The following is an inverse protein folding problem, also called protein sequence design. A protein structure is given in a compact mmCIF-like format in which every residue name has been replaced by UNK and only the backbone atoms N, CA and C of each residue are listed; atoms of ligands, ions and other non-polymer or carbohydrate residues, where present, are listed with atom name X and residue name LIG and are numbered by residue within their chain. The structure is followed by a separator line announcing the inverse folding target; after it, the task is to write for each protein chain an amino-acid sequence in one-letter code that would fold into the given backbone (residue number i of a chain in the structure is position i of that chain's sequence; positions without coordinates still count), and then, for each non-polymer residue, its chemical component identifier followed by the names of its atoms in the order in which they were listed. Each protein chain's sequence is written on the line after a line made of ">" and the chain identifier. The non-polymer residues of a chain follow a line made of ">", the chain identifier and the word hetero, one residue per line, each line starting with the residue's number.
data_IF_725744167187
#
_entry.id   IF_725744167187
#
_cell.length_a   1.000
_cell.length_b   1.000
_cell.length_c   1.000
_cell.angle_alpha   90.00
_cell.angle_beta   90.00
_cell.angle_gamma   90.00
#
_symmetry.space_group_name_H-M   'P 1'
#
loop_
_entity.id
_entity.type
_entity.pdbx_description
1 polymer ?
#
# COMPACT_ATOMS: atom_id res chain seq x y z
N UNK A 1 23.17 2.52 -21.06
CA UNK A 1 23.98 3.71 -20.92
C UNK A 1 22.90 4.73 -20.77
N UNK A 2 23.55 5.38 -19.07
CA UNK A 2 22.66 6.29 -18.60
C UNK A 2 23.11 7.40 -19.49
N UNK A 3 21.73 8.35 -19.98
CA UNK A 3 21.72 9.78 -20.73
C UNK A 3 21.63 10.76 -19.67
N UNK A 4 22.53 11.81 -19.15
CA UNK A 4 22.63 12.69 -18.86
C UNK A 4 22.02 14.22 -19.83
N UNK A 5 20.91 14.48 -19.43
CA UNK A 5 20.67 15.74 -19.83
C UNK A 5 20.26 16.86 -19.29
N UNK A 6 21.04 18.29 -19.10
CA UNK A 6 20.34 19.08 -18.31
C UNK A 6 19.30 19.64 -19.22
N UNK A 7 17.78 19.57 -18.23
CA UNK A 7 16.74 20.11 -18.58
C UNK A 7 16.28 21.58 -18.06
N UNK A 8 16.96 22.05 -16.98
CA UNK A 8 16.68 23.26 -16.09
C UNK A 8 18.06 23.47 -15.70
N UNK A 9 18.37 25.14 -15.92
CA UNK A 9 19.08 26.06 -15.35
C UNK A 9 18.32 27.17 -14.56
N UNK A 10 18.70 27.41 -13.48
CA UNK A 10 18.19 28.47 -13.58
C UNK A 10 19.53 29.14 -12.03
N UNK A 11 19.54 30.50 -12.06
CA UNK A 11 20.24 30.87 -11.48
C UNK A 11 19.62 31.25 -9.88
N UNK A 12 20.24 30.63 -9.01
CA UNK A 12 19.54 31.00 -7.40
C UNK A 12 19.83 32.40 -6.66
N UNK A 13 21.32 32.43 -7.15
CA UNK A 13 21.15 34.00 -6.16
C UNK A 13 22.94 33.90 -6.54
N UNK A 14 23.88 34.77 -6.02
CA UNK A 14 25.10 34.77 -5.47
C UNK A 14 25.64 33.99 -5.35
N UNK A 15 27.10 33.26 -5.51
CA UNK A 15 27.79 32.31 -4.97
C UNK A 15 28.30 33.09 -3.46
N UNK A 16 28.48 34.23 -3.04
CA UNK A 16 28.46 35.24 -1.76
C UNK A 16 28.49 34.22 -0.63
N UNK A 17 28.98 33.75 0.31
CA UNK A 17 28.14 32.84 0.86
C UNK A 17 27.40 33.38 2.08
N UNK A 18 27.30 34.92 2.46
CA UNK A 18 26.00 35.47 2.94
C UNK A 18 24.53 35.52 2.59
N UNK A 19 24.74 35.65 1.18
CA UNK A 19 23.22 35.92 0.49
C UNK A 19 23.03 34.61 0.09
N UNK A 20 23.45 33.52 0.04
CA UNK A 20 23.36 31.90 0.35
C UNK A 20 22.70 31.61 1.66
N UNK A 21 23.13 32.53 2.69
CA UNK A 21 23.07 32.15 3.85
C UNK A 21 21.22 32.49 4.11
N UNK A 22 21.35 33.98 4.18
CA UNK A 22 20.27 34.67 3.60
C UNK A 22 18.71 34.04 2.79
N UNK A 23 19.36 33.24 2.19
CA UNK A 23 18.03 32.41 1.28
C UNK A 23 17.80 31.07 1.50
N UNK A 24 18.86 30.39 2.42
CA UNK A 24 18.62 29.28 2.62
C UNK A 24 17.37 29.02 4.42
N UNK A 25 17.98 30.40 4.76
CA UNK A 25 16.88 30.51 5.71
C UNK A 25 15.65 31.14 5.56
N UNK A 26 15.09 31.49 4.04
CA UNK A 26 13.66 32.48 3.99
C UNK A 26 13.47 30.85 3.26
N UNK A 27 14.26 29.97 2.75
CA UNK A 27 13.34 28.44 2.30
C UNK A 27 13.25 27.78 3.31
N UNK A 28 14.15 27.74 4.63
CA UNK A 28 13.66 27.13 5.88
C UNK A 28 12.33 27.56 6.41
N UNK A 29 11.77 28.97 6.38
CA UNK A 29 10.71 29.52 6.88
C UNK A 29 9.79 29.08 6.13
N UNK A 30 9.60 28.61 4.70
CA UNK A 30 8.83 28.09 3.83
C UNK A 30 8.49 26.84 3.97
N UNK A 31 9.43 25.90 4.34
CA UNK A 31 9.28 24.63 4.75
C UNK A 31 8.69 24.63 5.66
N UNK A 32 8.66 25.16 6.69
CA UNK A 32 8.02 25.43 8.06
C UNK A 32 6.59 24.74 7.67
N UNK A 33 5.50 25.60 6.50
CA UNK A 33 4.44 25.03 5.89
C UNK A 33 4.23 23.77 5.76
N UNK A 34 4.52 23.18 4.41
CA UNK A 34 5.04 22.01 4.32
C UNK A 34 5.50 20.61 5.56
N UNK A 35 6.03 21.42 6.90
CA UNK A 35 6.11 20.58 7.70
C UNK A 35 5.05 20.73 8.77
N UNK A 36 4.20 21.66 9.05
CA UNK A 36 2.91 21.50 9.44
C UNK A 36 1.97 20.61 8.56
N UNK A 37 2.03 20.60 7.10
CA UNK A 37 1.09 19.94 6.17
C UNK A 37 1.34 18.44 6.72
N UNK A 38 2.94 18.08 6.76
CA UNK A 38 3.32 16.74 7.09
C UNK A 38 3.07 16.34 8.50
N UNK A 39 2.92 17.14 9.09
CA UNK A 39 2.65 16.34 11.18
C UNK A 39 0.79 16.70 10.81
N UNK A 40 0.12 16.89 10.02
CA UNK A 40 -1.24 16.99 9.73
C UNK A 40 -1.83 15.58 9.37
N UNK A 41 -1.18 15.30 8.32
CA UNK A 41 -1.01 13.61 7.26
C UNK A 41 -0.83 12.65 8.60
N UNK A 42 0.63 12.88 9.48
CA UNK A 42 0.82 12.25 10.33
C UNK A 42 -0.21 11.88 11.25
N UNK A 43 -0.80 12.68 11.42
CA UNK A 43 -1.79 12.55 12.56
C UNK A 43 -2.86 11.94 12.27
N UNK A 44 -3.37 12.06 11.06
CA UNK A 44 -4.88 11.49 10.79
C UNK A 44 -4.02 10.01 9.97
N UNK A 45 -2.68 9.67 9.57
CA UNK A 45 -2.61 8.51 9.52
C UNK A 45 -2.22 7.39 10.84
N UNK A 46 -2.01 8.34 11.88
CA UNK A 46 -2.03 7.75 13.18
C UNK A 46 -3.60 6.92 13.63
N UNK A 47 -4.71 8.31 13.27
CA UNK A 47 -6.25 7.91 13.89
C UNK A 47 -6.52 7.07 12.77
N UNK A 48 -6.16 6.89 11.13
CA UNK A 48 -6.50 5.97 10.50
C UNK A 48 -6.04 4.48 9.96
N UNK A 49 -4.93 4.37 11.26
CA UNK A 49 -4.13 3.01 11.81
C UNK A 49 -4.58 2.22 12.66
N UNK A 50 -5.43 2.81 13.94
CA UNK A 50 -6.13 2.27 14.67
C UNK A 50 -7.79 2.21 14.30
N UNK A 51 -8.22 2.77 13.64
CA UNK A 51 -9.68 2.92 13.11
C UNK A 51 -10.37 2.54 11.42
N UNK A 52 -9.36 2.69 10.99
CA UNK A 52 -9.67 2.32 9.24
C UNK A 52 -9.39 0.96 9.22
N UNK A 53 -8.59 0.14 9.45
CA UNK A 53 -8.38 -1.51 9.71
C UNK A 53 -9.57 -2.38 10.29
N UNK A 54 -10.11 -2.43 9.04
CA UNK A 54 -10.71 -3.57 9.70
C UNK A 54 -10.25 -4.63 10.10
N UNK A 55 -10.84 -5.72 11.02
CA UNK A 55 -10.62 -6.68 11.98
C UNK A 55 -11.11 -7.74 11.33
N UNK A 56 -10.76 -8.15 10.04
CA UNK A 56 -11.43 -9.64 9.35
C UNK A 56 -10.94 -10.79 9.98
N UNK A 57 -9.50 -10.96 10.90
CA UNK A 57 -9.67 -11.73 11.44
C UNK A 57 -10.26 -12.25 12.85
N UNK A 58 -10.61 -11.22 13.29
CA UNK A 58 -11.52 -11.65 14.63
C UNK A 58 -13.02 -11.97 14.14
N UNK A 59 -13.41 -11.32 12.67
CA UNK A 59 -14.73 -11.39 12.72
C UNK A 59 -14.82 -13.15 12.02
N UNK A 60 -13.57 -13.75 11.38
CA UNK A 60 -13.28 -14.94 11.03
C UNK A 60 -13.48 -15.62 12.44
N UNK A 61 -11.87 -15.45 13.06
CA UNK A 61 -12.23 -16.12 14.61
C UNK A 61 -13.47 -16.32 15.11
N UNK A 62 -14.28 -14.92 15.48
CA UNK A 62 -15.24 -15.07 16.05
C UNK A 62 -16.51 -15.90 15.72
N UNK A 63 -16.71 -16.05 14.26
CA UNK A 63 -17.47 -17.28 13.86
C UNK A 63 -17.18 -18.67 14.41
N UNK A 64 -18.12 -19.20 14.53
CA UNK A 64 -18.27 -20.76 14.46
C UNK A 64 -17.89 -21.36 13.12
N UNK A 65 -17.37 -22.28 12.77
CA UNK A 65 -16.76 -23.06 11.50
C UNK A 65 -18.20 -23.89 11.50
N UNK A 66 -18.93 -24.03 10.07
CA UNK A 66 -20.66 -24.93 10.21
C UNK A 66 -20.73 -25.33 9.44
N UNK A 67 -21.37 -26.41 9.15
CA UNK A 67 -21.38 -27.21 7.50
C UNK A 67 -22.39 -25.80 6.75
N UNK A 68 -22.21 -26.42 5.38
CA UNK A 68 -23.96 -25.49 4.97
C UNK A 68 -25.10 -25.66 5.24
N UNK A 69 -25.29 -27.00 5.60
CA UNK A 69 -27.05 -27.28 5.95
C UNK A 69 -27.26 -26.80 7.61
N UNK A 70 -26.28 -26.73 8.86
CA UNK A 70 -26.58 -25.97 9.53
C UNK A 70 -26.35 -24.58 9.38
N UNK A 71 -26.23 -23.94 8.70
CA UNK A 71 -26.17 -22.46 7.98
C UNK A 71 -27.20 -21.59 8.01
N UNK A 72 -27.65 -20.78 9.07
CA UNK A 72 -28.36 -19.93 9.23
C UNK A 72 -28.42 -18.37 8.28
N UNK A 73 -29.49 -17.49 8.00
CA UNK A 73 -28.95 -16.44 7.65
C UNK A 73 -28.07 -15.50 8.51
N UNK A 74 -27.68 -14.42 7.88
CA UNK A 74 -26.93 -13.82 8.90
C UNK A 74 -25.39 -13.62 8.09
N UNK A 75 -24.10 -13.34 8.99
CA UNK A 75 -22.53 -13.75 8.58
C UNK A 75 -22.07 -15.19 9.20
N UNK A 76 -22.04 -15.69 8.44
CA UNK A 76 -21.51 -17.38 7.98
C UNK A 76 -20.34 -17.70 8.06
N UNK A 77 -19.88 -18.51 8.39
CA UNK A 77 -18.54 -19.01 8.01
C UNK A 77 -18.99 -20.43 7.85
N UNK A 78 -18.51 -20.98 6.44
CA UNK A 78 -18.98 -22.30 6.05
C UNK A 78 -17.70 -22.72 5.55
N UNK A 79 -17.73 -24.11 5.40
CA UNK A 79 -16.36 -25.18 4.74
C UNK A 79 -17.38 -26.38 4.08
N UNK A 80 -16.44 -26.40 3.00
CA UNK A 80 -17.24 -27.65 2.53
C UNK A 80 -15.89 -27.57 0.89
N UNK A 81 -16.64 -28.91 -0.11
CA UNK A 81 -15.81 -28.91 -1.40
C UNK A 81 -17.34 -28.29 -1.79
N UNK A 82 -16.65 -27.33 -3.16
CA UNK A 82 -17.06 -26.40 -3.90
C UNK A 82 -17.48 -27.54 -5.00
N UNK A 83 -19.12 -27.36 -5.59
CA UNK A 83 -19.41 -27.74 -7.15
C UNK A 83 -18.87 -26.63 -7.93
N UNK A 84 -19.04 -26.59 -8.76
CA UNK A 84 -18.84 -25.98 -9.93
C UNK A 84 -19.34 -25.93 -11.22
N UNK A 85 -21.08 -24.99 -11.28
CA UNK A 85 -21.71 -25.16 -12.51
C UNK A 85 -20.73 -25.00 -13.88
N UNK A 86 -20.29 -23.92 -14.23
CA UNK A 86 -19.73 -23.13 -15.09
C UNK A 86 -18.45 -22.88 -14.87
N UNK A 87 -16.78 -23.84 -14.70
CA UNK A 87 -15.92 -23.39 -14.35
C UNK A 87 -15.52 -21.72 -15.24
N UNK A 88 -14.68 -21.46 -14.84
CA UNK A 88 -14.33 -20.57 -15.69
C UNK A 88 -12.87 -21.08 -16.75
N UNK A 89 -12.82 -20.27 -17.55
CA UNK A 89 -12.07 -20.95 -18.74
C UNK A 89 -11.77 -19.68 -20.07
N UNK A 90 -10.60 -19.30 -20.18
CA UNK A 90 -10.38 -17.83 -20.97
C UNK A 90 -9.72 -18.85 -22.30
N UNK A 91 -9.80 -18.28 -22.91
CA UNK A 91 -9.21 -18.29 -24.74
C UNK A 91 -8.46 -17.44 -25.21
N UNK A 92 -6.67 -17.89 -24.96
CA UNK A 92 -5.91 -17.07 -25.81
C UNK A 92 -5.76 -17.30 -26.92
N UNK A 93 -4.37 -16.84 -27.93
CA UNK A 93 -4.13 -17.43 -28.95
C UNK A 93 -2.89 -17.23 -28.56
N UNK A 94 -1.89 -17.88 -29.35
CA UNK A 94 -0.43 -18.07 -29.45
C UNK A 94 0.01 -17.09 -30.76
N UNK A 95 1.10 -16.98 -30.60
CA UNK A 95 1.98 -15.66 -31.43
C UNK A 95 1.91 -17.20 -32.74
N UNK A 96 1.88 -16.79 -33.82
CA UNK A 96 1.93 -17.70 -34.97
C UNK A 96 3.73 -17.29 -35.67
N UNK A 97 3.99 -16.22 -35.64
CA UNK A 97 5.39 -15.64 -35.56
C UNK A 97 5.90 -14.85 -34.74
N UNK A 98 7.15 -15.06 -34.79
CA UNK A 98 8.53 -14.09 -33.66
C UNK A 98 7.68 -12.90 -33.45
N UNK A 99 7.69 -12.19 -33.95
CA UNK A 99 6.96 -10.40 -34.20
C UNK A 99 5.13 -10.64 -33.65
N UNK A 100 4.79 -11.54 -33.47
CA UNK A 100 2.95 -11.65 -32.84
C UNK A 100 2.06 -10.53 -33.94
N UNK A 101 2.86 -10.63 -34.89
CA UNK A 101 1.69 -9.53 -35.70
C UNK A 101 -0.03 -10.37 -36.23
N UNK A 102 0.31 -11.60 -36.02
CA UNK A 102 -0.89 -12.04 -36.14
C UNK A 102 -1.54 -13.20 -35.32
N UNK A 103 -2.39 -13.13 -34.31
CA UNK A 103 -3.09 -14.24 -33.97
C UNK A 103 -2.48 -15.64 -34.56
N UNK A 104 -2.24 -16.49 -34.08
CA UNK A 104 -2.06 -18.11 -33.94
C UNK A 104 -2.87 -19.03 -33.66
N UNK A 105 -2.54 -20.41 -33.23
CA UNK A 105 -3.68 -20.94 -32.44
C UNK A 105 -4.32 -20.37 -30.98
N UNK A 106 -5.35 -20.81 -31.65
CA UNK A 106 -6.33 -20.93 -29.78
C UNK A 106 -5.94 -21.71 -29.20
N UNK A 107 -6.16 -21.26 -27.39
CA UNK A 107 -6.11 -22.65 -26.90
C UNK A 107 -6.96 -21.69 -25.33
N UNK A 108 -7.16 -22.52 -24.61
CA UNK A 108 -7.96 -22.11 -23.33
C UNK A 108 -7.52 -22.86 -22.18
N UNK A 109 -7.67 -22.30 -21.08
CA UNK A 109 -6.67 -22.50 -19.91
C UNK A 109 -7.75 -23.69 -19.33
N UNK A 110 -6.96 -24.03 -18.41
CA UNK A 110 -7.57 -25.62 -17.85
C UNK A 110 -8.93 -24.65 -16.87
N UNK A 111 -9.80 -25.29 -16.76
CA UNK A 111 -11.00 -24.88 -16.13
C UNK A 111 -10.72 -24.92 -14.76
N UNK A 112 -11.22 -23.96 -13.87
CA UNK A 112 -10.55 -23.61 -12.91
C UNK A 112 -11.78 -22.77 -12.12
N UNK A 113 -11.59 -22.64 -10.98
CA UNK A 113 -12.89 -22.36 -9.85
C UNK A 113 -12.38 -20.57 -10.07
N UNK A 114 -11.09 -20.51 -9.87
CA UNK A 114 -10.90 -18.30 -9.93
C UNK A 114 -9.73 -18.49 -11.00
N UNK A 115 -9.68 -17.55 -11.54
CA UNK A 115 -8.13 -17.52 -12.47
C UNK A 115 -7.67 -15.42 -12.59
N UNK A 116 -6.59 -15.57 -12.51
CA UNK A 116 -5.73 -14.30 -12.59
C UNK A 116 -4.98 -14.09 -13.98
N UNK A 117 -5.14 -13.47 -14.85
CA UNK A 117 -4.73 -13.74 -16.27
C UNK A 117 -3.72 -12.46 -16.18
N UNK A 118 -2.36 -12.48 -16.10
CA UNK A 118 -1.12 -11.55 -16.63
C UNK A 118 -0.51 -11.29 -17.83
N UNK A 119 -1.02 -10.58 -18.94
CA UNK A 119 -0.57 -10.49 -19.51
C UNK A 119 0.81 -9.66 -19.98
N UNK A 120 1.73 -10.23 -20.16
CA UNK A 120 3.24 -9.77 -20.05
C UNK A 120 4.19 -9.11 -21.43
N UNK A 121 4.37 -8.40 -22.01
CA UNK A 121 5.35 -8.13 -22.79
C UNK A 121 7.04 -7.73 -22.25
N UNK A 122 8.11 -8.34 -22.63
CA UNK A 122 8.99 -8.05 -22.64
C UNK A 122 9.48 -6.66 -23.18
N UNK A 123 9.90 -5.29 -22.61
CA UNK A 123 10.11 -4.10 -22.72
C UNK A 123 11.35 -3.86 -22.06
N UNK A 124 11.77 -2.60 -23.20
CA UNK A 124 12.91 -1.38 -22.26
C UNK A 124 11.52 -0.32 -22.36
N UNK A 125 11.77 0.02 -20.64
CA UNK A 125 11.13 1.14 -20.29
C UNK A 125 12.27 2.23 -19.80
N UNK A 126 11.92 2.99 -20.33
CA UNK A 126 12.53 4.47 -19.94
C UNK A 126 12.52 4.90 -18.48
N UNK A 127 13.15 4.50 -17.81
CA UNK A 127 13.44 5.17 -16.83
C UNK A 127 13.69 6.53 -15.98
N UNK A 128 13.58 8.02 -16.04
CA UNK A 128 13.08 9.22 -15.70
C UNK A 128 14.12 9.34 -14.18
N UNK A 129 15.39 9.72 -13.98
CA UNK A 129 15.12 10.14 -12.36
C UNK A 129 16.19 12.01 -12.77
N UNK A 130 15.22 12.56 -11.70
CA UNK A 130 15.92 13.95 -12.31
C UNK A 130 16.40 14.29 -10.77
N UNK A 131 17.94 14.86 -10.94
CA UNK A 131 18.82 15.24 -9.93
C UNK A 131 18.82 16.49 -9.90
N UNK A 132 18.84 17.49 -9.22
CA UNK A 132 19.08 18.79 -8.77
C UNK A 132 20.73 18.52 -7.90
N UNK A 133 21.18 19.29 -8.72
CA UNK A 133 23.22 19.96 -8.35
C UNK A 133 22.96 21.28 -8.17
N UNK A 134 24.10 21.65 -7.18
CA UNK A 134 24.22 23.46 -7.65
C UNK A 134 25.45 23.28 -7.93
N UNK A 135 25.52 24.30 -9.47
CA UNK A 135 26.92 24.13 -10.24
C UNK A 135 27.19 25.87 -9.78
N UNK A 136 28.89 25.99 -9.28
CA UNK A 136 29.50 27.14 -9.20
C UNK A 136 29.93 28.22 -10.84
N UNK A 137 29.54 28.66 -11.28
CA UNK A 137 29.42 29.07 -12.65
C UNK A 137 29.53 30.47 -12.57
N UNK A 138 31.25 31.45 -12.89
CA UNK A 138 30.96 32.89 -12.54
C UNK A 138 30.85 33.51 -11.26
N UNK A 139 31.21 33.26 -10.46
CA UNK A 139 30.48 33.23 -9.11
C UNK A 139 29.48 33.52 -8.41
N UNK A 140 28.24 32.47 -9.77
CA UNK A 140 26.65 32.52 -9.51
C UNK A 140 26.57 31.10 -9.12
N UNK A 141 25.26 30.86 -8.10
CA UNK A 141 24.69 29.70 -8.20
C UNK A 141 24.22 29.22 -8.47
N UNK A 142 24.25 28.03 -9.79
CA UNK A 142 23.10 27.53 -10.70
C UNK A 142 22.57 26.74 -10.07
N UNK A 143 21.17 26.48 -9.81
CA UNK A 143 20.82 24.88 -9.73
C UNK A 143 20.34 24.61 -11.59
N UNK A 144 21.01 23.03 -11.49
CA UNK A 144 20.86 22.44 -12.55
C UNK A 144 20.09 21.41 -12.33
N UNK A 145 18.63 20.94 -12.81
CA UNK A 145 18.42 19.98 -12.85
C UNK A 145 18.81 19.00 -14.34
N UNK A 146 19.32 17.34 -13.32
CA UNK A 146 19.49 17.12 -14.80
C UNK A 146 18.80 15.77 -14.53
N UNK A 147 18.48 15.54 -15.85
CA UNK A 147 17.71 14.00 -16.17
C UNK A 147 18.33 13.24 -16.56
N UNK A 148 18.39 12.39 -15.47
CA UNK A 148 19.34 10.85 -16.21
C UNK A 148 17.99 9.95 -17.15
N UNK A 149 18.36 9.83 -17.72
CA UNK A 149 17.54 8.56 -18.36
C UNK A 149 18.20 7.08 -18.54
N UNK A 150 17.72 6.20 -17.78
CA UNK A 150 18.16 4.84 -17.94
C UNK A 150 16.95 3.78 -18.80
N UNK A 151 17.49 3.14 -19.35
CA UNK A 151 16.77 1.92 -20.43
C UNK A 151 16.47 0.86 -19.47
N UNK A 152 15.87 0.38 -18.81
CA UNK A 152 15.87 -0.95 -18.30
C UNK A 152 14.59 -2.19 -19.10
N UNK A 153 15.71 -3.12 -19.29
CA UNK A 153 14.82 -4.14 -19.75
C UNK A 153 13.85 -5.00 -19.15
N UNK A 154 12.66 -4.99 -18.76
CA UNK A 154 11.98 -6.08 -17.91
C UNK A 154 10.51 -6.10 -18.44
N UNK A 155 9.61 -7.16 -17.91
CA UNK A 155 8.65 -7.81 -18.35
C UNK A 155 7.80 -6.67 -17.58
N UNK A 156 6.40 -6.03 -18.45
CA UNK A 156 5.87 -5.03 -18.44
C UNK A 156 4.32 -5.57 -18.46
N UNK A 157 3.28 -5.89 -18.02
CA UNK A 157 1.98 -5.65 -17.33
C UNK A 157 1.60 -5.04 -18.26
N UNK A 158 0.71 -5.43 -19.28
CA UNK A 158 -0.53 -5.16 -20.84
C UNK A 158 -1.64 -4.67 -20.99
N UNK A 159 -2.41 -5.98 -19.43
CA UNK A 159 -3.61 -6.39 -19.44
C UNK A 159 -3.86 -6.89 -17.94
N UNK A 160 -4.72 -6.99 -17.59
CA UNK A 160 -4.63 -7.78 -16.54
C UNK A 160 -6.04 -8.25 -16.00
N UNK A 161 -6.90 -9.73 -15.88
CA UNK A 161 -8.26 -9.79 -15.23
C UNK A 161 -8.14 -10.98 -14.50
N UNK A 162 -9.26 -10.36 -13.47
CA UNK A 162 -9.38 -12.00 -12.83
C UNK A 162 -10.88 -12.43 -12.73
N UNK A 163 -11.08 -13.67 -12.87
CA UNK A 163 -12.41 -13.97 -13.32
C UNK A 163 -13.12 -14.97 -12.17
N UNK A 164 -13.79 -14.96 -11.94
CA UNK A 164 -14.43 -16.41 -10.63
C UNK A 164 -15.70 -16.27 -11.51
N UNK A 165 -15.83 -18.30 -11.16
CA UNK A 165 -16.82 -18.97 -11.24
C UNK A 165 -18.02 -18.76 -9.89
N UNK A 166 -19.22 -18.85 -10.41
CA UNK A 166 -19.79 -19.31 -9.65
C UNK A 166 -20.20 -20.91 -9.25
N UNK A 167 -19.82 -21.04 -7.53
CA UNK A 167 -19.84 -22.16 -6.87
C UNK A 167 -20.93 -22.35 -5.53
N UNK A 168 -21.33 -23.77 -5.57
CA UNK A 168 -21.98 -23.94 -4.59
C UNK A 168 -21.40 -24.73 -3.48
N UNK A 169 -21.52 -24.77 -1.93
CA UNK A 169 -21.43 -25.06 -1.20
C UNK A 169 -21.96 -25.89 -0.23
N UNK A 170 -22.05 -27.00 -0.48
CA UNK A 170 -23.60 -27.32 -0.41
C UNK A 170 -25.05 -27.07 -0.82
N UNK A 171 -26.04 -26.54 -0.16
CA UNK A 171 -26.83 -26.01 -0.94
C UNK A 171 -26.77 -24.72 -1.04
N UNK A 172 -25.67 -24.19 -0.96
CA UNK A 172 -25.36 -22.63 -0.44
C UNK A 172 -24.71 -22.01 -1.78
N UNK A 173 -25.43 -21.00 -2.41
CA UNK A 173 -24.85 -20.29 -4.24
C UNK A 173 -24.00 -19.52 -3.22
N UNK A 174 -22.58 -19.39 -3.87
CA UNK A 174 -21.49 -18.21 -3.69
C UNK A 174 -21.27 -17.77 -4.52
N UNK A 175 -21.93 -16.49 -5.37
CA UNK A 175 -21.06 -15.23 -6.20
C UNK A 175 -20.11 -14.93 -5.63
N UNK A 176 -18.36 -15.11 -5.80
CA UNK A 176 -17.63 -14.48 -5.46
C UNK A 176 -16.87 -13.38 -5.66
N UNK A 177 -17.53 -12.62 -6.93
CA UNK A 177 -17.17 -11.25 -7.51
C UNK A 177 -16.71 -10.26 -6.09
N UNK A 178 -15.77 -9.51 -6.60
CA UNK A 178 -15.04 -8.94 -5.42
C UNK A 178 -15.05 -9.19 -4.07
N UNK A 179 -14.94 -10.52 -3.87
CA UNK A 179 -14.29 -10.82 -2.62
C UNK A 179 -12.82 -11.03 -1.93
N UNK A 180 -12.36 -10.85 -1.38
CA UNK A 180 -11.33 -10.52 -0.60
C UNK A 180 -10.37 -12.07 -0.82
N UNK A 181 -10.05 -11.79 -1.80
CA UNK A 181 -9.32 -13.20 -2.02
C UNK A 181 -7.65 -13.57 -0.73
N UNK A 182 -7.89 -14.89 0.12
CA UNK A 182 -7.04 -14.98 0.78
C UNK A 182 -6.62 -16.56 0.05
N UNK A 183 -5.97 -17.13 -0.86
CA UNK A 183 -5.59 -17.89 -1.71
C UNK A 183 -4.46 -18.46 -1.80
N UNK A 184 -4.23 -19.96 -2.03
CA UNK A 184 -3.12 -20.10 -2.70
C UNK A 184 -3.47 -20.62 -4.48
N UNK A 185 -2.55 -20.04 -5.04
CA UNK A 185 -3.08 -20.32 -6.21
C UNK A 185 -1.59 -21.16 -6.81
N UNK A 186 -2.27 -21.96 -7.62
CA UNK A 186 -1.02 -22.62 -8.76
C UNK A 186 -0.80 -21.45 -10.13
N UNK A 187 0.29 -21.31 -10.46
CA UNK A 187 0.66 -20.42 -11.53
C UNK A 187 1.29 -21.46 -12.44
N UNK A 188 1.24 -21.03 -13.55
CA UNK A 188 1.79 -21.14 -15.18
C UNK A 188 2.03 -20.48 -15.65
N UNK A 189 3.03 -20.42 -16.69
CA UNK A 189 3.81 -19.16 -17.49
C UNK A 189 3.57 -20.05 -19.04
N UNK A 190 2.70 -19.40 -19.66
CA UNK A 190 2.41 -19.74 -21.19
C UNK A 190 3.32 -18.48 -22.11
N UNK A 191 4.45 -18.51 -22.91
CA UNK A 191 5.23 -17.88 -23.92
C UNK A 191 4.28 -17.98 -25.09
N UNK A 192 4.95 -16.58 -25.63
CA UNK A 192 4.21 -16.27 -27.04
C UNK A 192 2.96 -16.21 -27.28
N UNK A 193 2.33 -15.67 -26.68
CA UNK A 193 1.14 -14.52 -26.13
C UNK A 193 0.90 -13.98 -27.47
N UNK A 194 -0.36 -14.16 -28.09
CA UNK A 194 -0.56 -12.74 -28.47
C UNK A 194 -1.24 -11.61 -27.74
N UNK A 195 -0.82 -10.90 -27.80
CA UNK A 195 -1.36 -9.41 -26.73
C UNK A 195 -2.22 -8.48 -27.85
N UNK A 196 -4.01 -8.54 -27.62
CA UNK A 196 -4.26 -7.74 -28.02
C UNK A 196 -4.27 -5.82 -28.18
N UNK A 197 -3.68 -5.72 -29.25
CA UNK A 197 -3.32 -4.24 -29.04
C UNK A 197 -2.35 -3.59 -28.18
N UNK A 198 -1.17 -4.77 -27.90
CA UNK A 198 -0.20 -4.18 -27.27
C UNK A 198 0.77 -3.24 -27.96
N UNK A 199 0.59 -2.73 -29.00
CA UNK A 199 1.27 -0.90 -29.58
C UNK A 199 2.73 -1.76 -30.44
N UNK A 200 3.24 -0.99 -30.54
CA UNK A 200 4.94 -0.99 -31.09
C UNK A 200 5.98 -1.48 -29.99
N UNK A 201 6.70 -2.15 -30.24
CA UNK A 201 7.85 -2.14 -29.10
C UNK A 201 8.87 -1.16 -29.70
N UNK A 202 9.07 -0.27 -28.56
CA UNK A 202 9.98 0.83 -28.56
C UNK A 202 11.50 0.36 -28.43
N UNK A 203 12.79 0.47 -29.43
CA UNK A 203 14.03 0.33 -28.74
C UNK A 203 14.67 1.61 -28.37
N UNK A 204 13.81 2.92 -28.14
CA UNK A 204 15.12 3.83 -27.85
C UNK A 204 16.12 4.27 -28.43
N UNK A 205 16.66 3.66 -29.61
CA UNK A 205 17.72 3.58 -30.54
C UNK A 205 18.96 2.53 -29.70
N UNK A 206 18.27 1.77 -28.53
CA UNK A 206 19.38 1.15 -28.09
C UNK A 206 19.75 -0.21 -28.35
N UNK A 207 20.96 -0.85 -28.37
CA UNK A 207 21.28 -2.06 -28.48
C UNK A 207 20.18 -3.14 -27.72
N UNK A 208 19.19 -3.61 -27.93
CA UNK A 208 18.50 -4.65 -27.35
C UNK A 208 18.75 -6.02 -27.23
N UNK A 209 18.06 -7.05 -26.02
CA UNK A 209 18.58 -8.07 -26.08
C UNK A 209 17.70 -9.00 -27.17
N UNK A 210 17.56 -10.00 -27.46
CA UNK A 210 16.45 -10.80 -28.20
C UNK A 210 14.94 -11.27 -27.48
N UNK A 211 15.02 -11.09 -26.34
CA UNK A 211 13.99 -11.13 -25.46
C UNK A 211 13.10 -9.59 -25.41
N UNK A 212 13.65 -8.65 -25.64
CA UNK A 212 12.70 -7.70 -26.57
C UNK A 212 11.49 -7.81 -27.57
N UNK A 213 10.20 -7.92 -27.12
CA UNK A 213 9.40 -8.09 -27.85
C UNK A 213 8.58 -9.48 -27.44
N UNK A 214 9.19 -10.39 -26.80
CA UNK A 214 8.62 -11.91 -26.19
C UNK A 214 7.67 -11.08 -25.39
N UNK A 215 5.80 -11.94 -25.45
CA UNK A 215 5.16 -11.92 -24.98
C UNK A 215 5.16 -13.20 -24.04
N UNK A 216 4.70 -12.80 -23.04
CA UNK A 216 4.32 -14.53 -21.91
C UNK A 216 2.37 -14.00 -21.28
N UNK A 217 1.80 -14.70 -21.28
CA UNK A 217 0.85 -14.78 -20.22
C UNK A 217 1.33 -15.61 -18.84
N UNK A 218 0.91 -14.91 -18.07
CA UNK A 218 1.05 -15.52 -16.59
C UNK A 218 -0.31 -16.11 -15.88
N UNK A 219 -0.76 -17.54 -15.97
CA UNK A 219 -1.62 -17.62 -15.15
C UNK A 219 -1.74 -18.03 -13.72
N UNK A 220 -2.14 -17.19 -12.73
CA UNK A 220 -2.59 -17.92 -11.37
C UNK A 220 -4.05 -18.43 -11.61
N UNK A 221 -4.43 -19.72 -10.77
CA UNK A 221 -5.55 -20.49 -10.83
C UNK A 221 -5.78 -21.07 -9.80
N UNK A 222 -6.95 -21.52 -9.51
CA UNK A 222 -7.78 -22.59 -8.23
C UNK A 222 -8.20 -23.95 -9.06
N UNK A 223 -7.91 -25.07 -9.38
CA UNK A 223 -8.30 -25.96 -9.84
C UNK A 223 -9.77 -26.09 -9.80
N UNK A 224 -10.71 -26.49 -10.07
CA UNK A 224 -12.25 -26.97 -10.02
C UNK A 224 -12.05 -27.74 -9.35
N UNK A 225 -10.80 -28.92 -9.32
CA UNK A 225 -11.19 -30.11 -8.26
C UNK A 225 -10.28 -29.94 -6.92
N UNK A 226 -10.92 -28.36 -6.12
CA UNK A 226 -10.17 -27.89 -4.77
C UNK A 226 -10.62 -28.80 -3.97
N UNK A 227 -10.30 -29.83 -2.98
CA UNK A 227 -11.17 -30.35 -2.01
C UNK A 227 -11.92 -29.56 -1.15
N UNK A 228 -11.53 -28.21 -0.35
CA UNK A 228 -12.27 -27.45 0.59
C UNK A 228 -12.32 -26.40 0.55
N UNK A 229 -13.15 -25.48 0.71
CA UNK A 229 -13.13 -23.51 0.48
C UNK A 229 -13.48 -23.59 2.58
N UNK A 230 -12.79 -22.45 2.44
CA UNK A 230 -14.03 -21.81 3.87
C UNK A 230 -14.60 -20.31 2.91
N UNK A 231 -15.67 -19.81 2.96
CA UNK A 231 -16.40 -19.07 2.75
C UNK A 231 -16.82 -18.26 3.96
N UNK A 232 -16.86 -16.89 4.01
CA UNK A 232 -17.05 -16.20 5.60
C UNK A 232 -18.17 -14.91 4.58
N UNK A 233 -19.34 -14.67 4.76
CA UNK A 233 -20.11 -13.86 4.29
C UNK A 233 -21.32 -13.85 4.62
N UNK A 234 -22.33 -12.61 4.47
CA UNK A 234 -23.79 -12.67 4.74
C UNK A 234 -24.23 -13.51 3.86
N UNK A 235 -25.03 -14.51 4.69
CA UNK A 235 -26.36 -15.37 4.15
C UNK A 235 -27.53 -15.06 4.20
N UNK A 236 -27.59 -15.05 2.78
CA UNK A 236 -29.26 -14.25 2.51
C UNK A 236 -29.96 -15.26 1.61
N UNK A 237 -30.92 -15.94 2.34
CA UNK A 237 -32.21 -17.26 1.18
C UNK A 237 -30.83 -18.00 0.92
N UNK A 238 -30.29 -18.60 1.42
CA UNK A 238 -29.29 -19.62 0.88
C UNK A 238 -27.96 -19.18 -0.72
N UNK A 239 -27.78 -17.89 -0.62
CA UNK A 239 -26.82 -17.05 -0.97
C UNK A 239 -25.81 -16.46 -0.68
N UNK A 240 -24.67 -16.45 -0.42
CA UNK A 240 -23.44 -15.46 -0.13
C UNK A 240 -23.29 -14.83 -1.62
N UNK A 241 -23.21 -13.72 -1.79
CA UNK A 241 -23.01 -12.78 -2.44
C UNK A 241 -22.40 -11.45 -2.25
N UNK A 242 -21.60 -10.69 -2.78
CA UNK A 242 -20.94 -9.78 -2.56
C UNK A 242 -21.28 -8.88 -1.48
N UNK A 243 -20.03 -8.03 -1.12
CA UNK A 243 -19.97 -7.24 0.44
C UNK A 243 -18.47 -7.63 0.79
N UNK A 244 -18.22 -6.48 1.95
CA UNK A 244 -16.79 -5.64 2.30
C UNK A 244 -16.32 -7.21 3.27
N UNK A 245 -17.31 -8.11 3.63
CA UNK A 245 -17.04 -9.26 4.72
C UNK A 245 -16.76 -10.67 3.95
N UNK A 246 -16.98 -10.79 2.72
CA UNK A 246 -16.89 -11.51 1.15
C UNK A 246 -15.53 -12.16 1.68
N UNK A 247 -15.64 -12.96 2.42
CA UNK A 247 -13.78 -13.76 2.42
C UNK A 247 -13.84 -15.28 1.47
N UNK A 248 -13.00 -16.02 0.28
CA UNK A 248 -13.34 -17.12 0.08
C UNK A 248 -11.56 -17.55 0.22
N UNK A 249 -11.68 -18.73 0.68
CA UNK A 249 -9.89 -19.52 1.15
C UNK A 249 -9.94 -20.85 0.70
N UNK A 250 -8.91 -21.16 0.58
CA UNK A 250 -8.63 -22.54 0.12
C UNK A 250 -7.82 -23.20 1.13
N UNK A 251 -7.47 -22.02 2.55
CA UNK A 251 -6.62 -22.13 4.00
C UNK A 251 -7.65 -23.06 4.97
N UNK A 252 -6.95 -23.71 5.76
CA UNK A 252 -7.88 -23.94 6.87
C UNK A 252 -7.83 -23.25 7.48
N UNK A 253 -9.03 -23.07 8.54
CA UNK A 253 -9.02 -22.00 9.38
C UNK A 253 -8.14 -21.10 10.02
N UNK A 254 -7.12 -21.76 10.84
CA UNK A 254 -6.52 -21.27 11.71
C UNK A 254 -4.90 -20.66 10.47
N UNK A 255 -5.21 -21.13 9.52
CA UNK A 255 -3.65 -20.31 8.33
C UNK A 255 -4.92 -19.20 8.10
N UNK A 256 -5.91 -18.99 7.61
CA UNK A 256 -6.66 -18.08 7.13
C UNK A 256 -7.24 -17.12 8.39
N UNK A 257 -7.03 -17.06 9.77
CA UNK A 257 -6.83 -16.47 10.57
C UNK A 257 -5.69 -15.69 10.84
N UNK A 258 -4.48 -16.66 10.59
CA UNK A 258 -3.09 -15.92 10.79
C UNK A 258 -2.90 -15.69 9.80
N UNK A 259 -3.07 -15.23 8.35
CA UNK A 259 -3.16 -14.84 7.68
C UNK A 259 -3.49 -13.47 7.61
N UNK A 260 -5.00 -13.11 7.95
CA UNK A 260 -5.46 -12.29 7.90
C UNK A 260 -5.33 -11.36 9.17
N UNK A 261 -4.45 -12.05 10.30
CA UNK A 261 -3.74 -11.47 10.90
C UNK A 261 -2.72 -10.25 10.97
N UNK A 262 -1.93 -11.39 10.31
CA UNK A 262 -0.43 -10.69 9.65
C UNK A 262 -0.79 -9.54 8.61
N UNK A 263 -1.47 -9.53 7.50
CA UNK A 263 -1.99 -8.78 6.77
C UNK A 263 -2.49 -7.39 7.18
N UNK A 264 -3.29 -7.49 8.63
CA UNK A 264 -3.92 -6.34 9.25
C UNK A 264 -2.76 -6.07 9.84
N UNK A 265 -1.59 -6.45 10.82
CA UNK A 265 -0.84 -6.21 11.86
C UNK A 265 0.45 -5.36 11.01
N UNK A 266 0.75 -5.59 9.59
CA UNK A 266 1.26 -5.27 8.87
C UNK A 266 0.99 -3.67 8.18
N UNK A 267 -0.17 -3.86 8.09
CA UNK A 267 -0.83 -2.54 7.03
C UNK A 267 -0.84 -1.29 8.26
N UNK A 268 -1.21 -1.67 9.45
CA UNK A 268 -1.02 -1.18 11.04
C UNK A 268 0.13 -0.72 11.27
N UNK A 269 1.09 -1.98 10.95
CA UNK A 269 2.41 -1.18 11.34
C UNK A 269 3.15 -0.11 10.07
N UNK A 270 2.62 -0.62 9.04
CA UNK A 270 2.87 0.35 7.86
C UNK A 270 2.63 1.93 8.21
N UNK A 271 1.59 1.78 8.53
CA UNK A 271 0.48 3.51 8.43
C UNK A 271 1.07 3.84 9.93
N UNK A 272 1.79 3.24 10.78
CA UNK A 272 2.20 4.00 11.82
C UNK A 272 3.78 4.56 11.70
N UNK A 273 4.53 3.48 10.48
CA UNK A 273 5.98 3.48 10.52
C UNK A 273 5.73 4.90 9.18
N UNK A 274 5.06 5.35 8.17
CA UNK A 274 4.62 6.31 7.57
C UNK A 274 4.32 7.69 8.29
N UNK A 275 3.04 7.46 9.22
CA UNK A 275 2.84 8.46 10.21
C UNK A 275 4.28 9.32 11.07
N UNK A 276 5.23 8.24 11.62
CA UNK A 276 6.38 8.26 11.77
C UNK A 276 7.18 8.97 11.35
N UNK A 277 7.43 8.60 10.20
CA UNK A 277 7.91 9.33 9.11
C UNK A 277 7.96 10.41 8.94
N UNK A 278 6.55 10.67 8.34
CA UNK A 278 5.70 12.02 8.32
C UNK A 278 6.08 12.86 9.36
N UNK A 279 5.97 12.45 10.50
CA UNK A 279 5.72 13.45 11.95
C UNK A 279 7.74 14.16 12.08
N UNK A 280 8.17 12.70 11.76
CA UNK A 280 9.98 13.43 11.96
C UNK A 280 10.28 14.14 11.14
N UNK A 281 9.73 14.25 9.85
CA UNK A 281 10.13 15.51 8.99
C UNK A 281 9.00 16.52 9.06
N UNK A 282 8.46 16.51 9.25
CA UNK A 282 7.33 17.71 9.97
C UNK A 282 7.86 18.04 11.25
N UNK A 283 7.99 17.99 12.25
CA UNK A 283 9.25 18.74 13.13
C UNK A 283 10.44 18.79 13.25
N UNK A 284 11.56 18.06 12.06
CA UNK A 284 12.60 18.73 11.40
C UNK A 284 12.34 19.99 10.63
N UNK A 285 11.46 19.99 9.90
CA UNK A 285 11.06 21.10 8.88
C UNK A 285 10.57 22.30 9.98
N UNK A 286 10.09 22.00 10.89
CA UNK A 286 9.56 22.94 12.30
C UNK A 286 11.11 23.84 12.76
N UNK A 287 11.99 23.06 13.17
CA UNK A 287 13.36 23.02 13.86
C UNK A 287 14.31 23.79 12.65
N UNK A 288 14.06 23.96 11.22
CA UNK A 288 15.19 23.60 9.99
C UNK A 288 15.48 25.22 10.33
N UNK A 289 14.67 26.51 10.55
CA UNK A 289 14.95 27.69 10.90
C UNK A 289 15.72 28.34 11.82
N UNK A 290 15.82 27.28 13.31
CA UNK A 290 16.47 27.32 14.25
C UNK A 290 17.95 26.67 13.91
N UNK A 291 18.17 25.93 13.49
CA UNK A 291 18.71 25.23 13.02
C UNK A 291 20.46 25.61 11.86
N UNK A 292 19.07 26.68 11.04
CA UNK A 292 20.33 27.68 10.53
C UNK A 292 21.34 28.38 11.24
N UNK A 293 20.58 29.30 11.92
CA UNK A 293 21.29 29.87 13.47
C UNK A 293 22.58 29.32 14.11
N UNK A 294 22.03 28.04 14.00
CA UNK A 294 23.38 26.87 14.74
C UNK A 294 24.74 26.46 13.78
N UNK A 295 24.08 26.75 12.02
CA UNK A 295 25.36 26.28 11.47
C UNK A 295 25.85 27.67 10.80
N UNK A 296 25.94 28.80 11.72
CA UNK A 296 26.79 29.74 12.02
C UNK A 296 28.28 29.33 12.82
N UNK A 297 28.54 28.25 13.18
CA UNK A 297 29.72 27.78 13.82
C UNK A 297 29.54 26.33 12.85
N UNK A 298 30.95 26.41 12.29
CA UNK A 298 30.80 24.93 11.38
C UNK A 298 31.29 23.69 11.56
N UNK A 299 31.60 23.33 13.14
CA UNK A 299 31.29 22.13 13.76
C UNK A 299 29.77 21.40 14.82
N UNK A 300 29.70 22.35 15.04
CA UNK A 300 28.25 22.80 15.91
C UNK A 300 26.80 22.44 15.19
N UNK A 301 26.83 22.60 14.08
CA UNK A 301 25.67 22.71 12.97
C UNK A 301 25.25 21.59 12.53
N UNK A 302 26.49 20.59 11.97
CA UNK A 302 26.54 19.46 11.39
C UNK A 302 25.68 18.44 12.92
N UNK A 303 26.67 18.55 13.55
CA UNK A 303 26.20 17.78 15.21
C UNK A 303 24.62 18.14 15.30
N UNK A 304 24.22 19.08 15.44
CA UNK A 304 22.94 20.03 15.78
C UNK A 304 21.40 19.72 15.02
N UNK A 305 22.47 19.41 13.39
CA UNK A 305 21.38 18.56 12.73
C UNK A 305 20.94 17.45 12.46
N UNK A 306 22.27 16.49 13.17
CA UNK A 306 21.69 14.86 13.17
C UNK A 306 21.15 14.87 14.68
N UNK A 307 21.39 15.94 15.77
CA UNK A 307 21.06 15.48 17.40
C UNK A 307 19.74 15.94 16.96
N UNK A 308 18.69 17.11 16.20
CA UNK A 308 17.46 17.34 15.99
C UNK A 308 16.77 16.41 15.41
N UNK A 309 17.28 15.81 14.35
CA UNK A 309 16.56 14.72 13.57
C UNK A 309 16.47 13.41 14.66
N UNK A 310 17.25 12.91 15.43
CA UNK A 310 16.94 12.21 16.14
C UNK A 310 16.52 12.50 17.84
N UNK A 311 16.20 13.93 18.07
CA UNK A 311 15.33 14.50 18.64
C UNK A 311 13.90 14.07 18.27
N UNK A 312 13.48 14.51 17.39
CA UNK A 312 12.32 14.89 16.29
C UNK A 312 11.97 13.05 15.99
N UNK A 313 12.72 12.31 15.66
CA UNK A 313 12.61 10.81 15.39
C UNK A 313 11.51 10.30 16.98
N UNK A 314 12.76 10.35 18.36
CA UNK A 314 12.05 9.81 19.19
C UNK A 314 11.08 10.40 19.51
N UNK A 315 10.42 11.75 19.62
CA UNK A 315 9.70 12.68 19.65
C UNK A 315 8.54 12.21 18.83
N UNK A 316 8.75 12.22 17.85
CA UNK A 316 7.58 11.25 16.74
C UNK A 316 7.19 9.91 17.18
N UNK A 317 7.83 9.25 17.78
CA UNK A 317 7.65 7.57 17.94
C UNK A 317 6.50 7.67 19.11
N UNK A 318 7.33 8.70 20.15
CA UNK A 318 6.41 8.71 21.59
C UNK A 318 5.09 9.52 20.78
N UNK A 319 4.76 10.52 20.32
CA UNK A 319 3.67 10.32 19.73
C UNK A 319 2.92 9.25 18.68
N UNK A 320 3.49 8.83 18.06
CA UNK A 320 3.01 7.52 17.61
C UNK A 320 2.38 6.52 18.75
N UNK A 321 3.16 6.42 19.72
CA UNK A 321 3.17 5.32 20.69
C UNK A 321 1.74 6.09 21.60
N UNK A 322 1.83 6.93 21.71
CA UNK A 322 0.98 7.56 22.81
C UNK A 322 -0.32 8.11 22.03
N UNK A 323 -0.12 7.99 20.82
CA UNK A 323 -1.52 8.47 19.94
C UNK A 323 -2.54 6.64 19.68
N UNK A 324 -1.43 5.97 19.44
CA UNK A 324 -2.06 4.65 19.22
C UNK A 324 -2.65 4.09 20.45
N UNK A 325 -1.82 4.70 21.91
CA UNK A 325 -2.40 3.62 23.24
C UNK A 325 -3.76 5.30 23.59
N UNK A 326 -3.65 5.80 23.18
CA UNK A 326 -4.67 6.67 23.74
C UNK A 326 -6.15 6.56 22.88
N UNK A 327 -6.26 6.14 22.07
CA UNK A 327 -6.88 6.09 20.28
C UNK A 327 -7.82 4.19 20.99
N UNK A 328 -6.72 3.86 21.09
CA UNK A 328 -7.05 2.20 21.55
C UNK A 328 -7.78 2.09 22.32
N UNK A 329 -7.14 2.55 23.76
CA UNK A 329 -7.66 2.79 25.21
C UNK A 329 -8.29 3.85 25.53
N UNK A 330 -9.21 4.77 24.67
CA UNK A 330 -9.78 5.66 24.77
C UNK A 330 -10.95 6.04 25.97
N UNK A 331 -11.72 4.40 26.47
CA UNK A 331 -12.59 4.22 26.68
C UNK A 331 -12.11 4.22 28.84
N UNK A 332 -10.93 3.70 29.06
CA UNK A 332 -9.95 4.40 30.03
C UNK A 332 -9.97 5.77 30.55
N UNK A 333 -9.41 6.18 29.91
CA UNK A 333 -9.05 7.62 29.84
C UNK A 333 -10.93 8.56 30.09
N UNK A 334 -12.00 7.73 29.38
CA UNK A 334 -13.13 8.52 29.25
C UNK A 334 -13.75 7.93 31.14
N UNK A 335 -13.23 7.03 31.35
CA UNK A 335 -13.71 6.11 32.64
C UNK A 335 -12.83 6.87 33.85
N UNK A 336 -11.68 7.26 33.89
CA UNK A 336 -10.90 8.02 34.95
C UNK A 336 -11.86 9.86 34.94
N UNK A 337 -11.85 10.17 33.58
CA UNK A 337 -12.74 11.51 33.76
C UNK A 337 -13.52 11.73 34.28
N UNK A 338 -14.68 10.44 34.48
CA UNK A 338 -16.27 10.70 34.62
C UNK A 338 -15.60 10.23 36.51
N UNK A 339 -14.84 9.52 37.20
CA UNK A 339 -14.40 9.22 38.47
C UNK A 339 -14.14 10.67 39.10
N UNK A 340 -13.25 11.44 38.13
CA UNK A 340 -12.43 12.55 38.85
C UNK A 340 -13.52 13.78 38.63
N UNK A 341 -14.60 13.96 37.56
CA UNK A 341 -15.64 14.49 37.56
C UNK A 341 -16.40 14.58 38.91
N UNK A 342 -17.24 13.25 39.30
CA UNK A 342 -17.65 12.60 40.23
C UNK A 342 -16.89 13.28 41.83
N UNK A 343 -15.64 12.91 42.03
CA UNK A 343 -14.74 13.31 43.15
C UNK A 343 -14.58 14.37 43.16
N UNK A 344 -14.68 15.84 42.62
CA UNK A 344 -15.03 17.14 42.03
C UNK A 344 -16.29 18.05 42.76
N UNK A 345 -17.68 17.27 42.03
CA UNK A 345 -18.44 17.39 42.76
C UNK A 345 -18.79 17.34 44.37
N UNK A 346 -18.40 15.72 44.73
CA UNK A 346 -17.93 15.54 46.06
C UNK A 346 -16.93 16.43 47.18
N UNK A 347 -16.48 17.01 46.22
CA UNK A 347 -15.27 17.54 47.63
C UNK A 347 -15.92 19.11 47.57
N UNK A 348 -16.57 19.71 46.31
CA UNK A 348 -17.14 20.84 46.36
C UNK A 348 -18.43 20.83 47.37
N UNK A 349 -19.37 20.09 47.53
CA UNK A 349 -20.37 19.93 48.16
C UNK A 349 -20.14 19.36 49.85
N UNK A 350 -18.95 18.97 49.73
CA UNK A 350 -19.03 19.32 51.10
C UNK A 350 -18.10 20.13 51.71
N UNK A 351 -16.94 21.28 50.85
CA UNK A 351 -16.34 21.98 51.06
C UNK A 351 -17.65 23.22 51.32
N UNK A 352 -19.10 23.44 50.41
CA UNK A 352 -20.16 24.40 50.92
C UNK A 352 -21.07 24.01 52.08
N UNK A 353 -20.99 22.34 52.56
CA UNK A 353 -21.55 22.26 53.69
C UNK A 353 -20.73 22.48 55.04
N UNK A 354 -19.41 22.57 54.26
CA UNK A 354 -18.52 22.93 55.84
C UNK A 354 -18.78 24.55 56.32
N UNK A 355 -19.05 25.38 55.10
CA UNK A 355 -19.21 26.57 55.39
C UNK A 355 -20.69 27.18 56.19
N UNK A 356 -21.15 26.26 55.75
CA UNK A 356 -23.19 26.26 56.15
C UNK A 356 -22.98 25.60 57.91
#
# INVERSE_FOLDING_TARGET
>A
MAQQKVISRKVVGSAHPVARKFRDIKNAFAGVGCGFGALIIGFILIVTSVTSVKEYSKIVAGLPLQSPEEAQDGIVKIQGQPTINEPVSTTYQLCKVQDCGAPGESRTTTPSLYEVLTWERYEIVEETSTETRTVIENGQEVQETVETIEYNERWIEKDRSANWADFQIGTITVLPEGAKTVLETSSTEVPDVHIPNAGIVENFGQQVSDQVGATRLKIEYIPESTDQLIVVGELTNGTIADGETLIVSNLSNDELVTKLENQEATARLAMRFFAWLLLTIGFGAILAPILEFVELIPVAGKVAKVAAFFISAVFSAFLVLTGVLLLKFWYIFAALGVVLFIGSIILITKHVQSKS
#
